data_IF_082466314499
#
_entry.id   IF_082466314499
#
_cell.length_a   1.000
_cell.length_b   1.000
_cell.length_c   1.000
_cell.angle_alpha   90.00
_cell.angle_beta   90.00
_cell.angle_gamma   90.00
#
_symmetry.space_group_name_H-M   'P 1'
#
loop_
_entity.id
_entity.type
_entity.pdbx_description
1 polymer ?
#
# COMPACT_ATOMS: atom_id res chain seq x y z
N UNK A 1 1.93 -0.29 15.28
CA UNK A 1 0.60 0.29 15.03
C UNK A 1 -0.38 -0.04 15.51
N UNK A 2 -1.12 0.65 16.66
CA UNK A 2 -2.97 0.12 17.70
C UNK A 2 -3.65 1.20 17.49
N UNK A 3 -4.89 0.58 18.43
CA UNK A 3 -5.89 1.86 18.54
C UNK A 3 -5.20 2.94 19.39
N UNK A 4 -5.53 4.17 19.32
CA UNK A 4 -4.87 5.32 20.69
C UNK A 4 -5.79 4.48 21.91
N UNK A 5 -4.57 4.76 22.62
CA UNK A 5 -4.68 3.70 24.55
C UNK A 5 -4.97 2.22 24.56
N UNK A 6 -4.62 1.68 23.24
CA UNK A 6 -4.69 0.32 23.85
C UNK A 6 -3.11 -0.21 24.61
N UNK A 7 -3.57 -1.37 24.58
CA UNK A 7 -1.98 -2.12 25.31
C UNK A 7 -1.90 -3.10 24.56
N UNK A 8 -0.68 -3.26 24.09
CA UNK A 8 -0.57 -4.15 22.96
C UNK A 8 0.49 -5.38 23.74
N UNK A 9 0.23 -7.01 23.36
CA UNK A 9 0.53 -7.68 24.30
C UNK A 9 0.68 -8.69 23.05
N UNK A 10 2.20 -9.43 22.91
CA UNK A 10 2.31 -10.51 21.62
C UNK A 10 1.77 -11.46 21.81
N UNK A 11 1.24 -11.97 20.53
CA UNK A 11 0.59 -13.37 20.59
C UNK A 11 1.00 -14.40 21.33
N UNK A 12 2.49 -14.67 21.15
CA UNK A 12 2.87 -15.85 21.78
C UNK A 12 3.16 -15.63 23.63
N UNK A 13 2.48 -14.18 24.04
CA UNK A 13 3.22 -14.34 25.04
C UNK A 13 1.47 -14.00 25.72
N UNK A 14 0.48 -14.20 25.02
CA UNK A 14 -1.03 -13.40 25.56
C UNK A 14 -1.87 -14.19 27.00
N UNK A 15 -1.55 -15.23 26.61
CA UNK A 15 -1.56 -16.62 27.81
C UNK A 15 -1.61 -15.82 29.27
N UNK A 16 0.11 -15.71 29.25
CA UNK A 16 0.61 -15.39 30.34
C UNK A 16 0.39 -13.99 31.17
N UNK A 17 0.08 -13.19 30.46
CA UNK A 17 -0.62 -12.03 30.43
C UNK A 17 -2.48 -11.69 31.13
N UNK A 18 -2.70 -13.05 30.89
CA UNK A 18 -4.49 -12.88 31.18
C UNK A 18 -4.84 -12.56 32.43
N UNK A 19 -3.75 -12.79 33.87
CA UNK A 19 -4.10 -12.16 35.19
C UNK A 19 -3.92 -10.53 34.65
N UNK A 20 -3.59 -9.90 34.01
CA UNK A 20 -4.06 -8.63 33.37
C UNK A 20 -5.04 -7.97 33.14
N UNK A 21 -6.00 -8.71 32.98
CA UNK A 21 -7.17 -8.77 32.15
C UNK A 21 -8.49 -8.45 33.12
N UNK A 22 -9.10 -7.57 33.17
CA UNK A 22 -9.69 -7.18 34.37
C UNK A 22 -11.19 -7.78 34.17
N UNK A 23 -11.73 -8.00 35.30
CA UNK A 23 -12.96 -8.99 35.16
C UNK A 23 -14.13 -7.97 35.91
N UNK A 24 -14.10 -7.18 36.11
CA UNK A 24 -15.04 -6.29 36.33
C UNK A 24 -15.53 -5.06 35.79
N UNK A 25 -14.97 -4.84 34.46
CA UNK A 25 -15.06 -4.11 33.22
C UNK A 25 -15.15 -4.76 31.76
N UNK A 26 -16.07 -4.54 30.89
CA UNK A 26 -15.66 -5.03 29.61
C UNK A 26 -14.63 -4.76 28.66
N UNK A 27 -13.86 -5.75 28.43
CA UNK A 27 -12.39 -5.83 27.65
C UNK A 27 -12.84 -5.83 25.98
N UNK A 28 -12.06 -5.15 25.32
CA UNK A 28 -12.25 -5.25 24.03
C UNK A 28 -11.13 -5.50 23.07
N UNK A 29 -10.72 -7.16 22.61
CA UNK A 29 -9.99 -7.28 22.22
C UNK A 29 -9.46 -6.88 20.59
N UNK A 30 -8.86 -6.94 20.10
CA UNK A 30 -8.45 -7.01 18.57
C UNK A 30 -7.06 -7.41 17.48
N UNK A 31 -6.82 -8.09 17.29
CA UNK A 31 -5.83 -8.16 16.22
C UNK A 31 -6.04 -7.54 14.49
N UNK A 32 -4.76 -7.94 13.90
CA UNK A 32 -4.88 -6.93 12.50
C UNK A 32 -6.19 -7.48 11.67
N UNK A 33 -6.83 -8.78 11.57
CA UNK A 33 -7.62 -9.36 10.75
C UNK A 33 -9.01 -9.75 11.44
N UNK A 34 -9.15 -9.73 13.04
CA UNK A 34 -10.20 -9.76 14.21
C UNK A 34 -10.09 -11.66 14.39
N UNK A 35 -9.53 -12.39 13.50
CA UNK A 35 -9.84 -14.06 13.67
C UNK A 35 -9.09 -14.11 14.45
N UNK A 36 -7.63 -14.12 15.31
CA UNK A 36 -6.99 -14.71 16.80
C UNK A 36 -7.64 -13.59 17.68
N UNK A 37 -8.31 -12.77 16.99
CA UNK A 37 -9.07 -12.15 18.82
C UNK A 37 -10.52 -12.66 19.59
N UNK A 38 -11.12 -13.09 17.97
CA UNK A 38 -12.22 -13.56 17.98
C UNK A 38 -12.06 -15.01 18.84
N UNK A 39 -11.02 -15.90 18.35
CA UNK A 39 -10.60 -16.96 19.35
C UNK A 39 -10.75 -17.05 20.57
N UNK A 40 -9.31 -15.88 20.87
CA UNK A 40 -9.70 -15.69 22.58
C UNK A 40 -10.64 -15.10 23.25
N UNK A 41 -11.03 -14.16 22.77
CA UNK A 41 -12.52 -13.78 23.08
C UNK A 41 -13.45 -15.00 23.49
N UNK A 42 -13.93 -15.60 22.77
CA UNK A 42 -14.30 -17.13 23.14
C UNK A 42 -13.90 -17.66 24.31
N UNK A 43 -12.60 -18.20 23.92
CA UNK A 43 -12.35 -19.23 24.91
C UNK A 43 -11.95 -18.17 26.60
N UNK A 44 -11.79 -16.96 26.66
CA UNK A 44 -11.77 -16.56 27.91
C UNK A 44 -13.54 -15.98 28.58
N UNK A 45 -14.33 -16.03 27.47
CA UNK A 45 -15.42 -15.45 27.85
C UNK A 45 -16.32 -16.82 27.87
N UNK A 46 -15.67 -18.05 28.18
CA UNK A 46 -16.13 -19.37 28.88
C UNK A 46 -15.15 -19.60 30.22
N UNK A 47 -14.27 -18.69 30.65
CA UNK A 47 -13.74 -18.36 31.72
C UNK A 47 -14.34 -17.35 32.68
N UNK A 48 -15.69 -16.88 32.11
CA UNK A 48 -16.09 -15.96 32.78
C UNK A 48 -15.65 -14.29 32.94
N UNK A 49 -14.75 -13.86 32.09
CA UNK A 49 -14.29 -12.82 31.57
C UNK A 49 -15.27 -11.67 30.18
N UNK A 50 -16.05 -10.47 31.27
CA UNK A 50 -16.34 -10.04 30.03
C UNK A 50 -15.87 -9.35 28.72
N UNK A 51 -15.97 -9.99 27.56
CA UNK A 51 -14.77 -9.76 26.91
C UNK A 51 -15.58 -9.62 25.54
N UNK A 52 -14.82 -9.16 24.44
CA UNK A 52 -15.07 -8.82 23.25
C UNK A 52 -14.11 -8.41 22.13
N UNK A 53 -14.17 -9.00 20.82
CA UNK A 53 -13.60 -9.37 19.51
C UNK A 53 -14.19 -7.65 18.96
N UNK A 54 -12.93 -6.88 18.42
CA UNK A 54 -13.59 -6.19 17.55
C UNK A 54 -13.45 -6.34 16.06
N UNK A 55 -14.59 -7.10 15.63
CA UNK A 55 -15.09 -7.70 14.41
C UNK A 55 -14.10 -6.78 12.83
N UNK A 56 -13.37 -7.86 12.16
CA UNK A 56 -12.30 -7.30 11.22
C UNK A 56 -11.18 -6.30 11.73
N UNK A 57 -11.20 -6.33 12.95
CA UNK A 57 -9.68 -6.26 13.67
C UNK A 57 -9.15 -4.55 13.36
N UNK A 58 -7.76 -4.15 13.86
CA UNK A 58 -7.29 -2.99 12.91
C UNK A 58 -7.64 -2.68 11.90
N UNK A 59 -7.74 -3.84 10.87
CA UNK A 59 -7.64 -3.37 8.94
C UNK A 59 -9.48 -2.96 9.47
N UNK A 60 -10.18 -3.45 9.81
CA UNK A 60 -11.15 -2.38 9.60
C UNK A 60 -11.44 -1.37 10.28
N UNK A 61 -10.82 -0.85 10.93
CA UNK A 61 -10.99 0.51 12.00
C UNK A 61 -9.93 1.13 10.90
N UNK A 62 -8.58 1.21 10.48
CA UNK A 62 -8.39 1.68 8.99
C UNK A 62 -8.99 2.09 7.75
N UNK A 63 -9.95 1.12 7.52
CA UNK A 63 -10.38 0.97 6.36
C UNK A 63 -12.08 1.87 7.05
N UNK A 64 -12.30 2.41 7.80
CA UNK A 64 -13.28 3.35 8.58
C UNK A 64 -12.85 4.66 8.59
N UNK A 65 -11.56 4.67 9.17
CA UNK A 65 -10.93 6.17 9.40
C UNK A 65 -10.31 6.66 7.76
N UNK A 66 -9.94 5.63 6.67
CA UNK A 66 -9.82 5.96 5.53
C UNK A 66 -11.08 6.64 4.78
N UNK A 67 -12.25 5.92 5.09
CA UNK A 67 -13.01 6.22 4.21
C UNK A 67 -14.07 7.86 4.74
N UNK A 68 -13.89 7.74 6.31
CA UNK A 68 -13.89 8.74 7.03
C UNK A 68 -13.40 10.18 6.58
N UNK A 69 -11.74 9.86 6.44
CA UNK A 69 -11.38 11.01 5.55
C UNK A 69 -11.67 11.36 4.79
N UNK A 70 -11.87 10.26 3.23
CA UNK A 70 -12.08 10.27 1.60
C UNK A 70 -13.61 11.44 2.16
N UNK A 71 -14.17 11.31 2.79
CA UNK A 71 -15.80 11.88 2.61
C UNK A 71 -15.95 13.25 3.19
N UNK A 72 -14.92 13.67 4.04
CA UNK A 72 -14.04 15.06 4.61
C UNK A 72 -13.50 15.71 3.38
N UNK A 73 -13.26 15.22 2.57
CA UNK A 73 -12.69 15.72 1.46
C UNK A 73 -13.69 15.81 0.38
N UNK A 74 -13.77 16.88 -0.02
CA UNK A 74 -15.11 17.57 -0.97
C UNK A 74 -14.19 17.26 -2.24
N UNK A 75 -12.93 17.17 -2.37
CA UNK A 75 -12.60 16.27 -3.82
C UNK A 75 -12.36 17.67 -4.57
N UNK A 76 -12.79 18.75 -4.64
CA UNK A 76 -12.63 19.94 -5.45
C UNK A 76 -11.25 19.80 -6.32
N UNK A 77 -10.99 20.23 -7.61
CA UNK A 77 -10.14 20.15 -8.35
C UNK A 77 -8.58 20.66 -7.78
N UNK A 78 -9.16 21.88 -7.30
CA UNK A 78 -8.17 22.97 -6.81
C UNK A 78 -7.93 22.55 -5.29
N UNK A 79 -8.01 21.54 -4.51
CA UNK A 79 -7.62 21.16 -3.04
C UNK A 79 -6.79 19.82 -3.68
N UNK A 80 -7.01 19.06 -4.52
CA UNK A 80 -6.15 18.19 -5.52
C UNK A 80 -5.16 18.77 -5.83
N UNK A 81 -5.12 19.60 -6.92
CA UNK A 81 -4.02 20.23 -7.16
C UNK A 81 -3.07 20.84 -6.17
N UNK A 82 -3.42 21.11 -4.56
CA UNK A 82 -2.65 22.02 -4.32
C UNK A 82 -1.81 20.90 -3.58
N UNK A 83 -2.69 19.40 -2.73
CA UNK A 83 -2.36 18.60 -2.22
C UNK A 83 -0.73 17.63 -2.93
N UNK A 84 -1.44 17.42 -4.43
CA UNK A 84 0.04 17.35 -4.79
C UNK A 84 1.11 18.04 -5.38
N UNK A 85 0.87 19.23 -5.08
CA UNK A 85 1.83 20.34 -5.41
C UNK A 85 2.56 20.54 -4.31
N UNK A 86 2.15 19.99 -2.88
CA UNK A 86 2.79 20.29 -1.58
C UNK A 86 3.40 18.80 -1.30
N UNK A 87 3.06 17.81 -2.20
CA UNK A 87 3.77 16.52 -2.07
C UNK A 87 5.21 16.83 -2.66
N UNK A 88 4.91 17.40 -4.29
CA UNK A 88 6.05 17.63 -4.96
C UNK A 88 7.08 18.49 -4.50
N UNK A 89 6.69 19.45 -3.72
CA UNK A 89 7.50 20.44 -3.17
C UNK A 89 8.02 20.04 -1.75
N UNK A 90 7.08 19.00 -0.88
CA UNK A 90 7.84 18.38 -0.13
C UNK A 90 9.10 17.38 -0.34
N UNK A 91 8.87 16.30 -1.34
CA UNK A 91 10.14 16.11 -1.81
C UNK A 91 11.40 16.85 -2.22
N UNK A 92 10.80 17.87 -2.86
CA UNK A 92 11.99 19.00 -3.39
C UNK A 92 13.21 19.24 -2.90
N UNK A 93 11.99 20.06 -1.63
CA UNK A 93 12.40 21.09 -0.65
C UNK A 93 13.14 20.24 0.50
N UNK A 94 11.67 19.38 1.60
CA UNK A 94 11.93 18.84 2.98
C UNK A 94 12.81 17.77 2.75
N UNK A 95 12.42 17.19 1.79
CA UNK A 95 12.93 15.47 1.64
C UNK A 95 14.40 15.18 0.81
N UNK A 96 14.54 16.54 0.25
CA UNK A 96 15.92 16.74 -0.96
C UNK A 96 16.60 16.25 -0.72
N UNK A 97 17.33 15.74 1.16
CA UNK A 97 18.51 15.05 1.17
C UNK A 97 18.73 13.83 1.48
N UNK A 98 17.26 13.57 2.08
CA UNK A 98 17.42 12.13 2.01
C UNK A 98 16.76 11.02 1.22
N UNK A 99 15.99 11.52 0.12
CA UNK A 99 15.28 11.13 -0.52
C UNK A 99 15.42 11.36 -1.89
N UNK A 100 15.27 12.55 -2.61
CA UNK A 100 15.56 13.17 -3.71
C UNK A 100 17.35 13.19 -4.41
N UNK A 101 17.65 13.28 -3.47
CA UNK A 101 19.31 13.78 -3.53
C UNK A 101 19.98 11.67 -3.82
N UNK A 102 19.63 10.88 -2.96
CA UNK A 102 19.53 9.68 -3.01
C UNK A 102 19.43 8.95 -4.37
N UNK A 103 18.00 9.39 -4.93
CA UNK A 103 17.77 8.99 -5.85
C UNK A 103 18.21 9.44 -7.12
N UNK A 104 18.05 10.49 -7.24
CA UNK A 104 18.81 10.82 -8.80
C UNK A 104 20.50 10.50 -8.65
N UNK A 105 20.94 10.36 -7.71
CA UNK A 105 22.31 10.33 -7.26
C UNK A 105 22.36 9.12 -8.24
N UNK A 106 21.74 7.72 -7.53
CA UNK A 106 21.57 6.55 -7.62
C UNK A 106 21.25 6.09 -10.05
N UNK A 107 20.08 7.17 -10.28
CA UNK A 107 19.35 6.71 -11.60
C UNK A 107 20.69 7.38 -12.42
N UNK A 108 22.06 8.41 -12.45
CA UNK A 108 23.14 9.04 -12.49
C UNK A 108 24.41 8.11 -12.39
N UNK A 109 24.30 7.71 -11.20
CA UNK A 109 25.19 6.47 -11.16
C UNK A 109 25.18 5.27 -12.23
N UNK A 110 24.29 4.80 -12.34
CA UNK A 110 24.27 3.55 -12.88
C UNK A 110 23.71 3.58 -13.85
N UNK A 111 23.45 5.10 -14.38
CA UNK A 111 22.93 5.34 -15.90
C UNK A 111 21.84 4.64 -16.29
N UNK A 112 20.59 4.65 -15.20
CA UNK A 112 19.50 3.58 -15.18
C UNK A 112 18.45 4.06 -16.31
N UNK A 113 18.65 5.56 -17.10
CA UNK A 113 18.06 5.79 -17.65
C UNK A 113 18.48 6.46 -18.78
N UNK A 114 18.45 6.20 -20.54
CA UNK A 114 19.05 6.62 -20.97
C UNK A 114 17.71 7.97 -22.09
N UNK A 115 18.60 8.96 -23.04
CA UNK A 115 17.49 9.66 -23.57
C UNK A 115 16.89 8.63 -24.36
N UNK A 116 15.59 9.41 -24.71
CA UNK A 116 14.61 8.44 -25.60
C UNK A 116 14.13 7.16 -24.95
N UNK A 117 14.35 6.76 -23.80
CA UNK A 117 14.01 5.70 -22.99
C UNK A 117 11.84 5.94 -22.35
N UNK A 118 11.84 4.86 -22.43
CA UNK A 118 10.40 4.78 -21.84
C UNK A 118 10.03 3.68 -20.57
N UNK A 119 9.77 4.30 -19.50
CA UNK A 119 9.76 3.84 -18.31
C UNK A 119 8.44 3.04 -18.03
N UNK A 120 8.29 1.81 -17.22
CA UNK A 120 7.08 1.55 -16.79
C UNK A 120 7.43 1.75 -15.41
N UNK A 121 6.66 2.21 -14.37
CA UNK A 121 6.79 2.77 -12.85
C UNK A 121 5.33 1.60 -12.36
N UNK A 122 6.02 0.48 -11.94
CA UNK A 122 4.42 -0.25 -11.26
C UNK A 122 3.96 0.29 -9.88
N UNK A 123 3.09 0.89 -9.68
CA UNK A 123 2.03 1.04 -8.82
C UNK A 123 1.66 -0.39 -8.16
N UNK A 124 1.66 -0.23 -6.60
CA UNK A 124 0.93 -1.40 -5.48
C UNK A 124 -0.19 -0.79 -5.04
N UNK A 125 -0.02 0.60 -4.87
CA UNK A 125 -1.28 1.17 -3.68
C UNK A 125 -0.69 1.70 -2.45
N UNK A 126 0.90 0.78 -2.26
CA UNK A 126 1.49 1.16 -1.08
C UNK A 126 2.41 2.75 -1.49
N UNK A 127 2.61 3.40 0.02
CA UNK A 127 3.22 4.55 0.00
C UNK A 127 4.60 4.71 -1.07
N UNK A 128 5.43 3.45 -0.77
CA UNK A 128 6.56 3.45 -1.42
C UNK A 128 6.77 3.51 -2.76
N UNK A 129 5.60 2.97 -3.60
CA UNK A 129 5.25 2.65 -4.80
C UNK A 129 4.60 3.96 -5.03
N UNK A 130 3.42 4.76 -4.66
CA UNK A 130 3.32 6.21 -4.75
C UNK A 130 4.16 7.14 -4.66
N UNK A 131 5.29 6.66 -3.82
CA UNK A 131 6.39 8.24 -3.73
C UNK A 131 7.42 7.98 -4.96
N UNK A 132 7.60 6.76 -5.33
CA UNK A 132 8.41 6.63 -6.69
C UNK A 132 8.05 6.52 -7.34
N UNK A 133 6.39 6.65 -7.77
CA UNK A 133 5.76 6.94 -8.62
C UNK A 133 6.02 9.31 -8.84
N UNK A 134 5.61 9.61 -8.05
CA UNK A 134 6.04 10.89 -7.53
C UNK A 134 7.76 11.56 -8.01
N UNK A 135 8.49 10.64 -7.60
CA UNK A 135 9.97 10.83 -8.34
C UNK A 135 10.40 10.88 -9.28
N UNK A 136 9.65 9.49 -9.81
CA UNK A 136 10.07 9.99 -11.66
C UNK A 136 8.96 10.59 -12.32
N UNK A 137 8.06 11.55 -12.21
CA UNK A 137 6.96 12.31 -12.56
C UNK A 137 8.16 13.30 -12.33
N UNK A 138 8.66 13.83 -11.23
CA UNK A 138 9.09 14.82 -11.06
C UNK A 138 10.54 14.72 -11.60
N UNK A 139 11.44 13.66 -11.97
CA UNK A 139 12.94 13.47 -12.82
C UNK A 139 12.18 13.88 -14.20
N UNK A 140 11.14 13.50 -15.12
CA UNK A 140 10.76 13.54 -16.25
C UNK A 140 10.26 15.58 -16.30
N UNK A 141 9.80 15.58 -15.46
CA UNK A 141 9.52 17.20 -15.49
C UNK A 141 10.93 17.86 -15.43
N UNK A 142 12.01 17.63 -14.62
CA UNK A 142 13.28 18.10 -13.92
C UNK A 142 14.41 17.75 -14.33
N UNK A 143 14.30 16.35 -15.23
CA UNK A 143 15.68 15.94 -15.55
C UNK A 143 16.27 16.46 -16.67
N UNK A 144 17.57 16.34 -16.73
CA UNK A 144 18.46 16.49 -17.58
C UNK A 144 18.44 15.42 -18.85
N UNK A 145 17.56 14.57 -18.73
CA UNK A 145 17.60 13.16 -19.85
C UNK A 145 15.93 13.46 -20.50
N UNK A 146 15.33 13.18 -21.44
CA UNK A 146 14.51 13.32 -22.14
C UNK A 146 13.93 11.82 -22.35
N UNK A 147 13.38 11.34 -21.37
CA UNK A 147 12.37 10.44 -21.31
C UNK A 147 10.66 10.50 -20.92
N UNK A 148 10.14 8.99 -21.05
CA UNK A 148 8.88 9.19 -20.67
C UNK A 148 8.46 8.20 -19.75
N UNK A 149 7.14 8.45 -18.82
CA UNK A 149 7.12 7.88 -17.64
C UNK A 149 5.44 7.43 -18.17
N UNK A 150 5.46 5.64 -17.99
CA UNK A 150 4.03 5.61 -17.62
C UNK A 150 4.01 4.53 -16.54
N UNK A 151 2.78 5.08 -15.57
CA UNK A 151 2.46 4.67 -14.45
C UNK A 151 1.65 3.39 -14.43
N UNK A 152 1.98 2.17 -14.06
CA UNK A 152 1.02 1.19 -14.27
C UNK A 152 0.68 0.34 -12.88
N UNK A 153 -0.88 0.31 -12.89
CA UNK A 153 -1.60 -0.52 -11.82
C UNK A 153 -2.34 -1.72 -12.04
N UNK A 154 -1.52 -2.70 -11.32
CA UNK A 154 -2.34 -4.18 -11.96
C UNK A 154 -3.46 -4.34 -11.19
N UNK A 155 -4.68 -4.49 -11.52
CA UNK A 155 -5.90 -5.30 -10.60
C UNK A 155 -5.70 -6.62 -10.32
N UNK A 156 -5.46 -7.67 -9.26
CA UNK A 156 -5.28 -8.81 -9.66
C UNK A 156 -6.28 -10.09 -9.19
N UNK A 157 -7.59 -8.75 -9.12
CA UNK A 157 -9.02 -9.16 -8.14
C UNK A 157 -9.07 -8.45 -6.95
N UNK A 158 -8.64 -7.03 -6.82
CA UNK A 158 -8.59 -6.33 -5.72
C UNK A 158 -10.12 -6.34 -5.22
N UNK A 159 -10.58 -6.23 -4.31
CA UNK A 159 -11.77 -5.65 -3.52
C UNK A 159 -12.14 -4.33 -3.97
N UNK A 160 -13.06 -4.12 -4.50
CA UNK A 160 -13.46 -2.70 -4.60
C UNK A 160 -13.15 -1.55 -3.41
N UNK A 161 -12.65 -1.72 -2.70
CA UNK A 161 -12.29 -0.75 -1.49
C UNK A 161 -11.30 -0.61 -1.57
N UNK A 162 -10.25 -1.68 -1.88
CA UNK A 162 -8.87 -1.68 -1.74
C UNK A 162 -8.60 -0.88 -3.48
N UNK A 163 -9.10 -1.12 -4.62
CA UNK A 163 -9.41 -0.82 -5.84
C UNK A 163 -9.33 0.84 -5.85
N UNK A 164 -10.32 1.68 -5.16
CA UNK A 164 -10.69 2.66 -5.74
C UNK A 164 -10.05 3.63 -4.30
N UNK A 165 -9.05 3.22 -3.22
CA UNK A 165 -8.30 3.77 -2.90
C UNK A 165 -6.99 4.21 -3.73
N UNK A 166 -6.96 2.53 -4.18
CA UNK A 166 -5.68 3.36 -5.41
C UNK A 166 -5.78 4.08 -6.08
N UNK A 167 -7.31 4.51 -6.87
CA UNK A 167 -7.41 5.11 -7.88
C UNK A 167 -7.67 6.63 -6.96
N UNK A 168 -8.13 6.65 -6.13
CA UNK A 168 -8.57 8.44 -5.28
C UNK A 168 -6.67 8.43 -4.86
N UNK A 169 -5.61 7.73 -4.25
CA UNK A 169 -4.56 8.27 -3.91
C UNK A 169 -3.53 8.52 -5.34
N UNK A 170 -3.83 7.80 -6.72
CA UNK A 170 -3.47 7.96 -7.45
C UNK A 170 -3.54 10.00 -8.07
N UNK A 171 -4.95 10.47 -8.19
CA UNK A 171 -5.93 10.91 -7.89
C UNK A 171 -5.67 12.22 -7.37
N UNK A 172 -5.52 12.25 -5.98
CA UNK A 172 -4.88 13.08 -5.06
C UNK A 172 -3.43 13.38 -5.50
N UNK A 173 -2.59 12.24 -5.81
CA UNK A 173 -1.42 12.45 -6.25
C UNK A 173 -0.74 13.41 -7.38
N UNK A 174 -1.93 13.33 -8.37
CA UNK A 174 -2.07 13.53 -9.79
C UNK A 174 -0.87 12.94 -10.46
N UNK A 175 -1.03 11.45 -10.21
CA UNK A 175 -0.32 10.43 -10.95
C UNK A 175 -1.11 10.28 -12.59
N UNK A 176 -0.91 10.33 -13.66
CA UNK A 176 -1.84 9.45 -14.63
C UNK A 176 -1.80 7.84 -14.38
N UNK A 177 -2.32 7.51 -13.58
CA UNK A 177 -2.20 5.85 -13.93
C UNK A 177 -2.74 5.40 -15.39
N UNK A 178 -1.98 4.13 -15.45
CA UNK A 178 -2.87 3.18 -16.61
C UNK A 178 -3.43 2.41 -16.05
N UNK A 179 -4.54 1.57 -15.86
CA UNK A 179 -4.78 0.17 -14.96
C UNK A 179 -5.13 -0.94 -16.05
N UNK A 180 -4.52 -2.07 -15.60
CA UNK A 180 -5.26 -3.35 -16.35
C UNK A 180 -5.39 -4.04 -15.34
N UNK A 181 -6.35 -5.50 -15.79
CA UNK A 181 -7.03 -6.59 -15.24
C UNK A 181 -6.12 -7.88 -15.32
N UNK A 182 -6.13 -8.80 -13.94
CA UNK A 182 -5.75 -9.95 -14.08
C UNK A 182 -6.51 -10.77 -13.27
N UNK A 183 -6.69 -12.16 -13.36
CA UNK A 183 -7.81 -13.03 -13.00
C UNK A 183 -6.22 -13.87 -11.87
N UNK A 184 -5.93 -13.25 -11.23
CA UNK A 184 -4.46 -14.07 -10.15
C UNK A 184 -5.20 -14.37 -9.18
N UNK A 185 -5.69 -13.66 -8.45
CA UNK A 185 -6.45 -14.18 -7.26
C UNK A 185 -7.32 -15.39 -7.27
N UNK A 186 -8.62 -15.37 -8.49
CA UNK A 186 -8.98 -16.28 -8.46
C UNK A 186 -8.28 -17.72 -9.14
N UNK A 187 -7.72 -17.46 -9.48
CA UNK A 187 -6.34 -18.49 -10.14
C UNK A 187 -5.32 -18.87 -9.23
N UNK A 188 -5.64 -18.56 -7.94
CA UNK A 188 -4.28 -18.48 -6.89
C UNK A 188 -5.23 -19.16 -5.71
N UNK A 189 -6.64 -18.71 -5.59
CA UNK A 189 -7.48 -19.42 -4.57
C UNK A 189 -7.46 -21.01 -4.20
N UNK A 190 -7.61 -21.72 -5.11
CA UNK A 190 -7.34 -22.91 -5.25
C UNK A 190 -6.06 -23.82 -4.62
N UNK A 191 -4.58 -23.10 -4.51
CA UNK A 191 -3.73 -23.50 -4.60
C UNK A 191 -3.27 -23.39 -3.22
N UNK A 192 -2.80 -24.82 -2.66
CA UNK A 192 -2.76 -25.09 -1.11
C UNK A 192 -0.84 -24.88 -1.11
N UNK A 193 -0.17 -24.82 -2.24
CA UNK A 193 1.43 -24.65 -2.34
C UNK A 193 1.82 -23.49 -2.42
N UNK A 194 2.20 -22.56 -1.57
CA UNK A 194 3.09 -21.85 -1.54
C UNK A 194 2.43 -20.39 -2.49
N UNK A 195 0.74 -20.03 -2.18
CA UNK A 195 0.10 -19.50 -2.86
C UNK A 195 0.46 -18.45 -3.66
N UNK A 196 1.42 -17.61 -2.43
CA UNK A 196 2.05 -16.32 -2.15
C UNK A 196 3.46 -16.19 -3.52
N UNK A 197 3.96 -17.30 -3.51
CA UNK A 197 5.02 -17.01 -4.56
C UNK A 197 4.52 -17.29 -5.71
N UNK A 198 3.54 -18.26 -5.99
CA UNK A 198 2.66 -18.03 -6.78
C UNK A 198 2.20 -16.84 -8.16
N UNK A 199 1.52 -16.58 -6.78
CA UNK A 199 0.99 -14.98 -6.89
C UNK A 199 1.92 -13.99 -7.36
N UNK A 200 3.04 -13.78 -6.69
CA UNK A 200 4.43 -13.05 -6.42
C UNK A 200 4.94 -13.00 -8.50
N UNK A 201 4.92 -14.03 -8.38
CA UNK A 201 5.45 -14.83 -10.27
C UNK A 201 5.04 -14.18 -11.15
N UNK A 202 3.39 -14.57 -10.95
CA UNK A 202 1.97 -14.31 -12.19
C UNK A 202 2.19 -12.45 -12.12
N UNK A 203 2.20 -12.17 -10.98
CA UNK A 203 2.20 -10.44 -11.34
C UNK A 203 3.52 -10.19 -11.92
N UNK A 204 4.70 -10.34 -11.57
CA UNK A 204 5.74 -10.05 -12.46
C UNK A 204 5.54 -10.25 -13.97
N UNK A 205 5.35 -11.61 -14.28
CA UNK A 205 5.22 -12.10 -15.39
C UNK A 205 4.08 -11.23 -16.40
N UNK A 206 2.79 -10.54 -15.40
CA UNK A 206 1.95 -9.43 -16.24
C UNK A 206 2.17 -8.12 -16.63
N UNK A 207 3.33 -7.79 -15.58
CA UNK A 207 3.76 -6.76 -15.42
C UNK A 207 4.59 -6.33 -16.77
N UNK A 208 5.64 -7.57 -16.96
CA UNK A 208 6.05 -7.69 -17.76
C UNK A 208 5.89 -7.54 -19.12
N UNK A 209 4.71 -8.52 -19.19
CA UNK A 209 4.36 -8.73 -20.44
C UNK A 209 3.68 -7.02 -20.74
N UNK A 210 2.97 -6.30 -20.00
CA UNK A 210 2.14 -5.12 -20.11
C UNK A 210 2.98 -4.12 -20.40
N UNK A 211 4.24 -4.10 -19.71
CA UNK A 211 5.23 -3.09 -19.93
C UNK A 211 5.77 -2.82 -21.53
N UNK A 212 5.94 -4.50 -21.72
CA UNK A 212 6.65 -4.66 -23.29
C UNK A 212 5.59 -4.14 -24.44
N UNK A 213 4.02 -4.52 -24.15
CA UNK A 213 3.13 -4.11 -24.70
C UNK A 213 2.84 -2.64 -25.10
N UNK A 214 2.96 -1.80 -23.74
CA UNK A 214 3.24 -0.30 -24.26
C UNK A 214 4.80 0.08 -24.20
N UNK A 215 5.64 -0.96 -25.31
CA UNK A 215 7.34 -0.35 -25.77
C UNK A 215 8.17 0.07 -24.61
N UNK A 216 7.77 -0.41 -23.17
CA UNK A 216 8.54 0.22 -22.24
C UNK A 216 9.85 -0.42 -22.15
N UNK A 217 11.01 0.08 -22.40
CA UNK A 217 12.45 -0.48 -22.20
C UNK A 217 12.89 -1.12 -21.09
N UNK A 218 12.53 -0.14 -19.85
CA UNK A 218 12.47 -0.34 -18.34
C UNK A 218 11.56 -0.24 -17.62
N UNK A 219 11.39 -1.22 -17.01
CA UNK A 219 10.37 -1.00 -15.58
C UNK A 219 10.82 -0.95 -14.13
N UNK A 220 9.92 -0.41 -13.02
CA UNK A 220 10.61 -0.83 -12.15
C UNK A 220 9.05 -0.88 -10.79
N UNK A 221 9.24 -2.00 -9.44
CA UNK A 221 8.36 -2.28 -9.09
C UNK A 221 8.83 -1.96 -7.31
N UNK A 222 7.90 -1.84 -6.78
CA UNK A 222 7.88 -1.62 -5.06
C UNK A 222 8.19 -2.92 -4.57
N UNK A 223 8.11 -3.95 -5.80
CA UNK A 223 7.93 -5.79 -4.55
C UNK A 223 9.34 -6.04 -4.24
N UNK A 224 9.59 -5.37 -3.09
CA UNK A 224 11.14 -5.96 -2.65
C UNK A 224 10.34 -7.98 -2.02
N UNK A 225 11.13 -8.42 -3.39
CA UNK A 225 11.05 -10.21 -3.67
C UNK A 225 12.25 -10.24 -3.05
N UNK A 226 11.92 -11.29 -1.71
CA UNK A 226 12.64 -12.15 -1.87
C UNK A 226 11.88 -13.71 -1.47
#
# INVERSE_FOLDING_TARGET
ETYPGAKHIFWETFMDHIGEIPKDQPVYLFCYTGQRSDEIAEELSDKGYEIYSIEGGYRSYLRKKLADFMKEDDGTAERLADKAADAERSIIKKFKKTVWRPFTKAINAYEMIQDGDKIAVCISGGKDSMLMAKLFQELERHGKKNFEVVFLVMNPGYNEVNYQTILNNAKMLNIPITVFRTEIFDTVVDITDSPCYLCARMRRGYLYSKARELGCLLYTSDAADD
#
